data_IF_483548071548
#
_entry.id   IF_483548071548
#
_cell.length_a   1.000
_cell.length_b   1.000
_cell.length_c   1.000
_cell.angle_alpha   90.00
_cell.angle_beta   90.00
_cell.angle_gamma   90.00
#
_symmetry.space_group_name_H-M   'P 1'
#
loop_
_entity.id
_entity.type
_entity.pdbx_description
1 polymer ?
#
# COMPACT_ATOMS: atom_id res chain seq x y z
N UNK A 1 -4.00 -8.97 29.07
CA UNK A 1 -4.37 -7.79 27.63
C UNK A 1 -3.17 -8.02 26.88
N UNK A 2 -3.17 -8.41 25.69
CA UNK A 2 -1.94 -8.73 24.66
C UNK A 2 -1.61 -7.26 23.97
N UNK A 3 -0.23 -6.79 24.03
CA UNK A 3 0.15 -5.58 23.80
C UNK A 3 -0.54 -5.58 21.79
N UNK A 4 -1.20 -4.13 21.47
CA UNK A 4 -0.92 -4.09 20.27
C UNK A 4 -0.17 -3.87 19.32
N UNK A 5 -0.02 -4.86 18.15
CA UNK A 5 0.63 -5.37 17.64
C UNK A 5 0.61 -4.29 16.29
N UNK A 6 1.42 -3.66 16.22
CA UNK A 6 1.02 -2.48 14.93
C UNK A 6 1.66 -3.01 13.75
N UNK A 7 0.18 -2.64 12.76
CA UNK A 7 0.02 -3.74 12.12
C UNK A 7 1.48 -3.29 10.70
N UNK A 8 1.62 -4.58 9.92
CA UNK A 8 3.21 -4.04 8.70
C UNK A 8 3.02 -3.15 7.93
N UNK A 9 3.50 -2.32 7.78
CA UNK A 9 3.73 -1.30 7.26
C UNK A 9 4.74 -1.48 6.00
N UNK A 10 4.64 -0.78 5.10
CA UNK A 10 5.48 -0.43 3.46
C UNK A 10 5.07 1.08 3.30
N UNK A 11 6.55 1.21 2.47
CA UNK A 11 6.55 2.32 2.23
C UNK A 11 6.54 2.20 0.14
N UNK A 12 5.45 2.77 -0.49
CA UNK A 12 5.63 2.94 -1.87
C UNK A 12 6.15 4.39 -2.52
N UNK A 13 7.03 4.29 -2.90
CA UNK A 13 7.77 5.37 -3.78
C UNK A 13 7.93 5.27 -5.16
N UNK A 14 7.03 6.71 -5.77
CA UNK A 14 6.64 6.87 -7.23
C UNK A 14 7.10 7.80 -7.82
N UNK A 15 8.22 7.89 -9.08
CA UNK A 15 8.43 9.17 -9.38
C UNK A 15 8.24 9.73 -10.54
N UNK A 16 7.06 10.58 -10.84
CA UNK A 16 6.80 11.35 -12.32
C UNK A 16 7.46 12.51 -12.92
N UNK A 17 7.45 11.96 -13.97
CA UNK A 17 8.27 13.45 -14.83
C UNK A 17 7.62 13.66 -16.00
N UNK A 18 7.57 14.58 -16.44
CA UNK A 18 6.68 15.11 -17.92
C UNK A 18 7.32 16.42 -18.41
N UNK A 19 7.33 15.90 -19.89
CA UNK A 19 8.18 16.95 -20.70
C UNK A 19 7.59 16.98 -22.06
N UNK A 20 7.58 18.36 -22.83
CA UNK A 20 7.29 18.65 -24.02
C UNK A 20 7.34 19.83 -24.64
N UNK A 21 7.22 20.13 -25.77
CA UNK A 21 8.38 21.30 -26.44
C UNK A 21 6.77 22.45 -26.53
N UNK A 22 6.14 22.23 -25.79
CA UNK A 22 4.63 23.07 -25.74
C UNK A 22 3.94 23.07 -24.52
N UNK A 23 4.42 22.53 -23.68
CA UNK A 23 3.95 22.33 -22.39
C UNK A 23 4.32 23.64 -21.78
N UNK A 24 3.58 24.45 -21.44
CA UNK A 24 3.79 25.76 -19.87
C UNK A 24 4.65 24.72 -18.91
N UNK A 25 5.40 25.26 -17.96
CA UNK A 25 6.31 24.77 -16.99
C UNK A 25 5.15 25.67 -15.87
N UNK A 26 4.79 24.99 -14.36
CA UNK A 26 4.87 23.97 -13.85
C UNK A 26 3.51 22.72 -14.57
N UNK A 27 3.59 21.56 -14.92
CA UNK A 27 2.52 20.85 -15.10
C UNK A 27 1.91 19.70 -13.81
N UNK A 28 0.65 20.19 -13.78
CA UNK A 28 -0.36 19.36 -12.84
C UNK A 28 -0.85 18.16 -13.01
N UNK A 29 -0.65 17.22 -12.45
CA UNK A 29 -1.06 15.82 -12.58
C UNK A 29 -1.65 15.21 -11.48
N UNK A 30 -3.14 14.61 -11.73
CA UNK A 30 -3.93 14.28 -11.25
C UNK A 30 -3.40 12.76 -11.30
N UNK A 31 -3.38 11.72 -9.68
CA UNK A 31 -3.05 10.52 -10.57
C UNK A 31 -3.74 9.91 -9.07
N UNK A 32 -3.92 8.57 -9.51
CA UNK A 32 -4.69 7.96 -9.03
C UNK A 32 -4.28 6.32 -8.62
N UNK A 33 -3.95 6.46 -7.32
CA UNK A 33 -3.40 4.93 -7.32
C UNK A 33 -4.32 3.90 -6.48
N UNK A 34 -3.88 2.56 -6.68
CA UNK A 34 -4.61 1.81 -6.22
C UNK A 34 -4.16 0.53 -6.13
N UNK A 35 -3.90 0.30 -4.23
CA UNK A 35 -3.01 -1.30 -3.59
C UNK A 35 -4.28 -2.37 -4.37
N UNK A 36 -3.52 -3.79 -4.62
CA UNK A 36 -4.09 -4.75 -4.74
C UNK A 36 -5.23 -4.65 -6.06
N UNK A 37 -5.24 -4.10 -6.90
CA UNK A 37 -6.18 -3.77 -8.36
C UNK A 37 -6.30 -5.07 -9.17
N UNK A 38 -5.21 -5.66 -9.36
CA UNK A 38 -4.92 -7.27 -10.02
C UNK A 38 -5.90 -8.01 -9.36
N UNK A 39 -6.71 -7.61 -7.78
CA UNK A 39 -6.97 -8.71 -7.33
C UNK A 39 -8.56 -8.24 -7.12
N UNK A 40 -9.37 -9.00 -8.17
CA UNK A 40 -10.48 -9.19 -8.44
C UNK A 40 -11.58 -10.04 -7.34
N UNK A 41 -11.91 -9.56 -6.53
CA UNK A 41 -13.17 -10.30 -5.79
C UNK A 41 -12.15 -11.25 -4.56
N UNK A 42 -11.30 -10.30 -4.21
CA UNK A 42 -10.76 -10.83 -2.81
C UNK A 42 -10.88 -9.78 -1.44
N UNK A 43 -10.38 -10.12 -0.20
CA UNK A 43 -10.19 -8.90 0.48
C UNK A 43 -9.07 -8.07 0.45
N UNK A 44 -9.07 -7.20 0.90
CA UNK A 44 -8.20 -6.07 0.20
C UNK A 44 -7.01 -5.78 1.17
N UNK A 45 -5.99 -6.40 1.39
CA UNK A 45 -4.97 -6.73 2.59
C UNK A 45 -4.28 -5.33 2.48
N UNK A 46 -3.88 -4.36 1.18
CA UNK A 46 -2.99 -3.30 1.27
C UNK A 46 -4.42 -2.17 1.39
N UNK A 47 -3.33 -1.18 2.16
CA UNK A 47 -4.47 0.39 2.31
C UNK A 47 -3.39 1.20 2.90
N UNK A 48 -3.63 2.65 1.88
CA UNK A 48 -2.81 3.63 2.03
C UNK A 48 -3.31 4.51 3.77
N UNK A 49 -2.26 4.52 4.29
CA UNK A 49 -2.37 6.08 5.48
C UNK A 49 -3.00 6.70 5.00
N UNK A 50 -3.30 7.70 5.94
CA UNK A 50 -3.44 9.25 5.97
C UNK A 50 -2.70 10.27 4.87
N UNK A 51 -3.81 11.22 4.45
CA UNK A 51 -3.15 12.32 3.53
C UNK A 51 -3.66 12.33 1.78
N UNK A 52 -4.60 13.01 2.36
CA UNK A 52 -5.18 13.68 0.87
C UNK A 52 -6.30 14.42 0.51
N UNK A 53 -6.32 15.60 1.36
CA UNK A 53 -7.61 15.87 1.45
C UNK A 53 -8.38 15.90 2.86
N UNK A 54 -9.19 16.89 2.96
CA UNK A 54 -10.22 16.88 4.11
C UNK A 54 -11.30 15.92 4.17
N UNK A 55 -11.11 15.30 2.87
CA UNK A 55 -12.20 14.23 2.52
C UNK A 55 -12.87 12.51 2.86
N UNK A 56 -11.50 11.94 3.34
CA UNK A 56 -10.98 10.58 3.24
C UNK A 56 -10.36 10.63 5.00
N UNK A 57 -11.28 10.18 6.45
CA UNK A 57 -10.72 10.29 7.37
C UNK A 57 -10.44 8.70 7.39
N UNK A 58 -9.45 7.65 6.70
CA UNK A 58 -9.49 6.76 7.27
C UNK A 58 -8.03 6.21 6.02
N UNK A 59 -7.93 4.51 6.29
CA UNK A 59 -6.79 4.16 5.83
C UNK A 59 -7.97 3.75 4.88
N UNK A 60 -7.55 3.68 3.25
CA UNK A 60 -8.04 3.70 2.04
C UNK A 60 -7.30 2.71 1.20
N UNK A 61 -7.91 1.54 0.43
CA UNK A 61 -7.31 0.89 -0.89
C UNK A 61 -6.81 1.59 -2.22
N UNK A 62 -7.66 2.58 -2.40
CA UNK A 62 -7.51 3.98 -3.13
C UNK A 62 -6.95 5.16 -2.65
N UNK A 63 -6.07 6.04 -3.31
CA UNK A 63 -5.64 7.12 -2.96
C UNK A 63 -5.34 8.28 -4.24
N UNK A 64 -6.24 9.50 -4.48
CA UNK A 64 -5.65 10.56 -5.08
C UNK A 64 -5.30 11.25 -4.63
N UNK A 65 -4.18 12.05 -5.55
CA UNK A 65 -3.01 13.03 -5.51
C UNK A 65 -2.67 14.06 -6.61
N UNK A 66 -2.70 14.88 -6.47
CA UNK A 66 -1.85 16.00 -7.56
C UNK A 66 -0.79 16.55 -7.33
N UNK A 67 -0.34 16.14 -7.74
CA UNK A 67 1.60 16.21 -8.61
C UNK A 67 1.77 17.58 -9.47
N UNK A 68 2.74 18.51 -9.00
CA UNK A 68 3.17 19.68 -9.81
C UNK A 68 4.42 19.40 -10.45
N UNK A 69 4.50 18.64 -11.41
CA UNK A 69 6.08 18.23 -11.80
C UNK A 69 6.19 19.50 -12.59
N UNK A 70 7.91 20.04 -12.97
CA UNK A 70 8.56 20.45 -13.97
C UNK A 70 8.38 19.68 -15.30
N UNK A 71 8.35 21.11 -16.44
CA UNK A 71 8.59 20.40 -17.50
C UNK A 71 9.76 20.23 -17.91
N UNK A 72 10.07 18.68 -18.15
CA UNK A 72 11.73 18.16 -18.57
C UNK A 72 11.90 18.44 -16.63
N UNK A 73 13.53 17.87 -16.94
CA UNK A 73 14.40 17.95 -15.53
C UNK A 73 14.04 16.52 -14.85
N UNK A 74 13.85 17.23 -13.40
CA UNK A 74 14.12 16.19 -12.33
C UNK A 74 12.47 15.71 -12.01
N UNK A 75 12.74 13.68 -11.98
CA UNK A 75 11.50 13.39 -11.60
C UNK A 75 10.68 13.78 -10.11
N UNK A 76 9.55 14.10 -9.92
CA UNK A 76 9.04 14.70 -8.92
C UNK A 76 8.61 13.35 -8.21
N UNK A 77 9.13 12.88 -6.87
CA UNK A 77 8.66 11.63 -6.11
C UNK A 77 7.83 11.74 -5.13
N UNK A 78 7.12 11.07 -4.71
CA UNK A 78 6.46 11.01 -3.68
C UNK A 78 6.49 9.21 -3.12
N UNK A 79 6.33 9.24 -1.49
CA UNK A 79 6.38 8.31 -0.80
C UNK A 79 5.09 8.40 0.14
N UNK A 80 4.10 7.25 0.22
CA UNK A 80 3.36 7.34 0.47
C UNK A 80 3.13 5.86 1.80
N UNK A 81 3.22 6.10 2.85
CA UNK A 81 2.91 4.33 3.78
C UNK A 81 1.54 3.93 3.28
N UNK A 82 1.92 2.69 3.35
CA UNK A 82 0.50 1.44 2.85
C UNK A 82 0.81 0.28 3.99
N UNK A 83 0.05 0.26 4.61
CA UNK A 83 -0.13 -1.24 5.92
C UNK A 83 -1.02 -2.32 4.98
N UNK A 84 -0.67 -3.15 5.75
CA UNK A 84 -1.37 -4.45 5.84
C UNK A 84 -1.94 -4.79 6.28
N UNK A 85 -3.33 -4.95 6.36
CA UNK A 85 -4.22 -6.15 6.95
C UNK A 85 -3.64 -6.90 7.07
N UNK A 86 -2.75 -7.61 8.18
CA UNK A 86 -2.91 -9.02 8.58
C UNK A 86 -3.92 -10.22 8.80
N UNK A 87 -4.75 -10.28 7.69
CA UNK A 87 -5.61 -11.58 8.97
C UNK A 87 -4.75 -12.63 8.82
N UNK A 88 -4.22 -12.27 10.18
CA UNK A 88 -3.56 -13.48 10.75
C UNK A 88 -4.69 -14.53 11.63
N UNK A 89 -5.21 -15.07 10.70
CA UNK A 89 -6.46 -15.85 11.55
C UNK A 89 -5.05 -17.12 12.11
N UNK A 90 -4.56 -17.05 13.20
CA UNK A 90 -3.90 -18.34 13.76
C UNK A 90 -4.95 -18.58 14.80
N UNK A 91 -5.50 -19.61 14.37
CA UNK A 91 -6.19 -20.64 15.40
C UNK A 91 -4.97 -21.13 16.10
N UNK A 92 -4.03 -20.71 16.89
CA UNK A 92 -3.24 -20.98 17.35
C UNK A 92 -3.95 -21.04 18.77
N UNK A 93 -4.31 -22.03 20.02
CA UNK A 93 -4.53 -22.05 20.99
C UNK A 93 -4.35 -21.07 22.18
N UNK A 94 -4.68 -20.75 23.48
CA UNK A 94 -4.41 -19.54 24.34
C UNK A 94 -3.16 -19.48 24.23
N UNK A 95 -2.26 -20.00 24.22
CA UNK A 95 -0.90 -20.28 24.45
C UNK A 95 -0.08 -19.67 23.32
N UNK A 96 -0.25 -19.32 21.84
CA UNK A 96 -0.05 -18.91 21.03
C UNK A 96 1.01 -19.50 20.38
N UNK A 97 1.31 -20.70 20.71
CA UNK A 97 2.23 -21.63 20.40
C UNK A 97 1.52 -22.52 18.99
N UNK A 98 2.16 -22.02 17.65
CA UNK A 98 1.18 -23.28 16.63
C UNK A 98 2.87 -24.11 16.59
N UNK A 99 1.64 -24.90 16.52
CA UNK A 99 2.60 -26.58 16.41
C UNK A 99 2.31 -27.01 15.18
N UNK A 100 2.71 -27.01 14.14
CA UNK A 100 2.43 -27.70 12.88
C UNK A 100 2.65 -29.29 13.00
N UNK A 101 1.52 -29.87 12.85
CA UNK A 101 1.66 -31.36 12.97
C UNK A 101 1.95 -31.79 11.20
N UNK A 102 3.60 -31.78 11.23
CA UNK A 102 4.33 -32.46 9.59
C UNK A 102 3.76 -34.06 10.26
N UNK A 103 3.63 -34.58 9.53
CA UNK A 103 3.13 -36.16 8.85
C UNK A 103 3.79 -35.97 7.73
N UNK A 104 5.01 -36.89 7.83
CA UNK A 104 5.89 -37.41 6.88
C UNK A 104 5.83 -39.03 6.32
N UNK A 105 5.04 -38.97 5.55
CA UNK A 105 5.33 -40.25 4.60
C UNK A 105 6.11 -40.83 3.69
N UNK A 106 7.26 -41.57 4.06
CA UNK A 106 8.30 -42.45 2.93
C UNK A 106 7.53 -43.37 2.39
N UNK A 107 7.53 -43.96 1.14
CA UNK A 107 7.25 -44.42 0.51
C UNK A 107 8.39 -45.25 -0.23
N UNK A 108 8.75 -46.47 -0.18
CA UNK A 108 10.27 -47.31 -0.48
C UNK A 108 9.70 -47.58 -1.59
#
# INVERSE_FOLDING_TARGET
>A
MSPPVSPPSINVTFCLNASGRHLPGPIGLAVDLTVDGLKAGGGRRALFLGGGGAAQPGPSPTRSLTLVVPNGGTPQCRTLPVVLRAHIQLDCGEDNVCVPDLHLEATA
#
